data_IF_441909277402
#
_entry.id   IF_441909277402
#
_cell.length_a   1.000
_cell.length_b   1.000
_cell.length_c   1.000
_cell.angle_alpha   90.00
_cell.angle_beta   90.00
_cell.angle_gamma   90.00
#
_symmetry.space_group_name_H-M   'P 1'
#
loop_
_entity.id
_entity.type
_entity.pdbx_description
1 polymer ?
#
# COMPACT_ATOMS: atom_id res chain seq x y z
N UNK A 1 -0.36 29.46 5.38
CA UNK A 1 -1.70 28.67 6.08
C UNK A 1 -1.57 27.58 4.98
N UNK A 2 -2.01 26.44 5.78
CA UNK A 2 -2.13 25.39 5.50
C UNK A 2 -3.10 24.46 5.14
N UNK A 3 -3.73 24.82 4.35
CA UNK A 3 -5.24 23.89 3.72
C UNK A 3 -5.50 22.73 4.20
N UNK A 4 -5.84 21.82 4.57
CA UNK A 4 -5.85 20.44 5.00
C UNK A 4 -6.78 20.30 4.56
N UNK A 5 -6.74 19.39 2.82
CA UNK A 5 -7.73 18.93 2.02
C UNK A 5 -8.03 17.34 2.46
N UNK A 6 -8.70 17.51 3.11
CA UNK A 6 -9.45 15.76 3.02
C UNK A 6 -9.81 15.27 1.52
N UNK A 7 -8.95 14.59 1.43
CA UNK A 7 -9.20 13.61 -0.10
C UNK A 7 -10.06 12.43 0.33
N UNK A 8 -10.80 12.57 0.30
CA UNK A 8 -11.78 11.24 0.22
C UNK A 8 -10.89 9.92 0.19
N UNK A 9 -10.49 8.62 0.26
CA UNK A 9 -10.04 8.10 -0.37
C UNK A 9 -10.96 7.50 -1.56
N UNK A 10 -10.31 7.16 -2.82
CA UNK A 10 -10.48 6.91 -4.27
C UNK A 10 -11.08 5.15 -4.25
N UNK A 11 -12.36 5.41 -4.65
CA UNK A 11 -13.62 3.67 -4.96
C UNK A 11 -12.49 3.26 -5.69
N UNK A 12 -12.59 2.07 -5.64
CA UNK A 12 -12.19 0.80 -7.15
C UNK A 12 -12.67 1.07 -8.53
N UNK A 13 -13.45 1.67 -8.17
CA UNK A 13 -14.27 2.44 -9.81
C UNK A 13 -13.83 3.38 -10.28
N UNK A 14 -13.34 4.44 -9.25
CA UNK A 14 -13.01 5.93 -9.69
C UNK A 14 -10.88 5.46 -9.81
N UNK A 15 -10.42 4.62 -8.86
CA UNK A 15 -8.72 3.67 -9.45
C UNK A 15 -9.09 3.31 -10.70
N UNK A 16 -10.10 2.66 -11.26
CA UNK A 16 -9.92 1.94 -12.47
C UNK A 16 -10.16 2.44 -13.45
N UNK A 17 -10.94 3.47 -13.74
CA UNK A 17 -10.91 4.70 -14.55
C UNK A 17 -10.04 5.51 -14.63
N UNK A 18 -9.21 6.01 -14.04
CA UNK A 18 -7.85 6.76 -13.46
C UNK A 18 -6.98 6.32 -14.19
N UNK A 19 -6.39 4.61 -13.77
CA UNK A 19 -5.38 3.99 -14.02
C UNK A 19 -5.74 3.32 -15.49
N UNK A 20 -6.45 2.86 -15.65
CA UNK A 20 -6.82 2.22 -16.95
C UNK A 20 -6.88 3.36 -18.31
N UNK A 21 -7.62 4.19 -18.09
CA UNK A 21 -6.72 5.69 -18.87
C UNK A 21 -5.04 6.32 -19.15
N UNK A 22 -4.40 5.48 -18.59
CA UNK A 22 -3.27 6.08 -18.55
C UNK A 22 -2.49 4.93 -19.19
N UNK A 23 -3.03 3.79 -20.12
CA UNK A 23 -2.46 2.88 -20.82
C UNK A 23 -2.80 2.37 -22.09
N UNK A 24 -2.59 2.28 -23.49
CA UNK A 24 -3.39 1.67 -24.21
C UNK A 24 -2.99 0.59 -24.61
N UNK A 25 -2.70 -0.38 -23.91
CA UNK A 25 -2.36 -2.00 -23.81
C UNK A 25 -2.79 -2.07 -22.46
N UNK A 26 -4.09 -3.12 -22.77
CA UNK A 26 -4.45 -3.95 -20.99
C UNK A 26 -4.14 -5.17 -20.60
N UNK A 27 -3.66 -5.27 -19.80
CA UNK A 27 -3.74 -6.80 -19.37
C UNK A 27 -4.82 -7.31 -19.41
N UNK A 28 -4.50 -8.69 -19.56
CA UNK A 28 -5.97 -9.66 -19.49
C UNK A 28 -5.94 -10.07 -17.87
N UNK A 29 -7.04 -9.76 -17.53
CA UNK A 29 -7.43 -10.28 -15.91
C UNK A 29 -7.72 -11.39 -15.65
N UNK A 30 -7.10 -12.44 -14.90
CA UNK A 30 -7.07 -13.78 -14.32
C UNK A 30 -7.86 -14.03 -12.82
N UNK A 31 -8.18 -15.21 -12.71
CA UNK A 31 -8.75 -15.28 -11.38
C UNK A 31 -7.36 -15.96 -10.80
N UNK A 32 -7.30 -15.85 -9.59
CA UNK A 32 -6.31 -16.44 -8.35
C UNK A 32 -6.51 -17.90 -8.51
N UNK A 33 -5.50 -18.91 -8.79
CA UNK A 33 -6.14 -20.04 -8.53
C UNK A 33 -6.13 -20.86 -7.43
N UNK A 34 -5.61 -19.95 -6.17
CA UNK A 34 -5.94 -21.06 -4.36
C UNK A 34 -6.15 -19.86 -3.76
N UNK A 35 -7.06 -20.46 -2.71
CA UNK A 35 -7.95 -19.35 -1.90
C UNK A 35 -7.65 -19.65 -0.30
N UNK A 36 -7.51 -17.89 0.10
CA UNK A 36 -7.46 -17.90 1.83
C UNK A 36 -8.62 -17.29 2.59
N UNK A 37 -9.06 -17.37 3.59
CA UNK A 37 -9.95 -17.09 3.84
C UNK A 37 -11.05 -15.82 4.63
N UNK A 38 -12.18 -16.15 4.73
CA UNK A 38 -13.17 -15.29 4.24
C UNK A 38 -13.29 -13.89 5.32
N UNK A 39 -13.00 -13.25 5.94
CA UNK A 39 -13.28 -11.69 6.47
C UNK A 39 -12.10 -11.11 7.26
N UNK A 40 -12.17 -9.64 6.84
CA UNK A 40 -11.16 -8.69 7.36
C UNK A 40 -12.37 -7.74 7.73
N UNK A 41 -11.35 -6.74 9.17
CA UNK A 41 -12.25 -5.91 9.54
C UNK A 41 -11.98 -4.41 9.68
N UNK A 42 -12.38 -3.65 8.78
CA UNK A 42 -11.43 -1.96 9.17
C UNK A 42 -12.21 -1.19 10.01
N UNK A 43 -11.55 -0.39 10.89
CA UNK A 43 -12.11 0.38 11.61
C UNK A 43 -11.92 1.68 11.59
N UNK A 44 -12.81 2.67 10.92
CA UNK A 44 -12.51 4.08 10.96
C UNK A 44 -13.04 4.82 12.21
N UNK A 45 -11.57 5.68 11.92
CA UNK A 45 -11.91 6.65 13.23
C UNK A 45 -13.03 7.76 12.65
N UNK A 46 -13.78 7.78 13.28
CA UNK A 46 -14.91 9.20 13.01
C UNK A 46 -15.04 10.15 14.28
N UNK A 47 -14.97 11.41 13.96
CA UNK A 47 -15.15 12.59 14.79
C UNK A 47 -16.01 12.47 15.15
N UNK A 48 -17.25 12.35 16.09
CA UNK A 48 -19.02 12.94 16.00
C UNK A 48 -18.89 13.77 17.18
N UNK A 49 -18.86 14.84 17.17
CA UNK A 49 -19.52 16.04 18.45
C UNK A 49 -18.39 15.82 19.77
N UNK A 50 -17.16 15.84 19.29
CA UNK A 50 -15.91 15.61 20.63
C UNK A 50 -15.96 13.83 21.03
N UNK A 51 -16.18 13.24 20.32
CA UNK A 51 -15.91 12.12 20.83
C UNK A 51 -15.11 11.34 19.36
N UNK A 52 -14.09 10.58 19.71
CA UNK A 52 -14.06 9.57 18.85
C UNK A 52 -14.58 8.02 18.90
N UNK A 53 -15.11 7.77 17.55
CA UNK A 53 -15.84 7.01 17.69
C UNK A 53 -15.47 6.08 16.73
N UNK A 54 -15.04 4.79 17.05
CA UNK A 54 -14.27 3.63 16.23
C UNK A 54 -15.49 2.86 15.75
N UNK A 55 -15.99 2.90 14.07
CA UNK A 55 -16.70 2.28 13.47
C UNK A 55 -16.47 0.99 12.90
N UNK A 56 -16.58 -0.09 13.21
CA UNK A 56 -16.21 -1.04 12.20
C UNK A 56 -17.10 -1.33 11.24
N UNK A 57 -16.40 -0.85 10.10
CA UNK A 57 -17.18 -0.61 8.86
C UNK A 57 -16.71 -2.63 8.55
N UNK A 58 -17.69 -2.98 7.95
CA UNK A 58 -17.49 -4.47 6.97
C UNK A 58 -17.00 -4.42 5.56
N UNK A 59 -16.07 -4.32 5.53
CA UNK A 59 -15.16 -3.81 3.92
C UNK A 59 -15.59 -5.43 3.39
N UNK A 60 -15.77 -5.66 1.83
CA UNK A 60 -15.88 -6.86 1.44
C UNK A 60 -14.57 -7.65 1.57
N UNK A 61 -14.62 -8.67 2.20
CA UNK A 61 -13.29 -9.74 2.20
C UNK A 61 -12.48 -9.99 0.96
N UNK A 62 -11.41 -9.72 1.11
CA UNK A 62 -10.73 -10.07 -0.49
C UNK A 62 -10.80 -11.75 -0.49
N UNK A 63 -11.20 -12.66 0.42
CA UNK A 63 -11.67 -14.00 0.33
C UNK A 63 -12.87 -14.38 0.21
N UNK A 64 -14.31 -13.04 0.33
CA UNK A 64 -15.58 -13.50 -0.08
C UNK A 64 -15.39 -13.36 -1.40
N UNK A 65 -14.55 -12.29 -2.49
CA UNK A 65 -14.44 -12.07 -3.66
C UNK A 65 -14.22 -12.87 -4.32
N UNK A 66 -12.66 -13.49 -3.54
CA UNK A 66 -12.10 -14.70 -4.07
C UNK A 66 -12.80 -16.18 -3.97
N UNK A 67 -14.09 -15.98 -3.27
CA UNK A 67 -15.00 -17.12 -3.44
C UNK A 67 -16.10 -17.25 -4.62
N UNK A 68 -16.10 -15.82 -4.61
CA UNK A 68 -17.29 -15.60 -5.77
C UNK A 68 -16.85 -15.59 -7.54
N UNK A 69 -15.29 -14.99 -7.22
CA UNK A 69 -14.65 -15.40 -8.26
C UNK A 69 -14.30 -16.59 -9.21
N UNK A 70 -13.95 -17.52 -7.98
CA UNK A 70 -14.22 -18.84 -8.15
C UNK A 70 -15.39 -19.55 -8.44
N UNK A 71 -16.29 -18.99 -8.00
CA UNK A 71 -17.63 -19.51 -8.68
C UNK A 71 -17.73 -18.89 -10.26
N UNK A 72 -17.61 -18.12 -10.39
CA UNK A 72 -17.78 -17.41 -11.63
C UNK A 72 -18.93 -15.97 -11.77
N UNK A 73 -19.41 -15.92 -10.18
CA UNK A 73 -20.12 -14.53 -9.96
C UNK A 73 -19.47 -13.17 -10.16
N UNK A 74 -18.16 -13.44 -10.55
CA UNK A 74 -17.33 -11.91 -10.12
C UNK A 74 -16.47 -11.75 -11.36
N UNK A 75 -16.18 -10.49 -11.51
CA UNK A 75 -15.27 -10.24 -12.85
C UNK A 75 -13.54 -9.75 -12.18
N UNK A 76 -13.02 -11.04 -12.92
CA UNK A 76 -11.32 -10.97 -12.23
C UNK A 76 -10.67 -9.29 -12.03
N UNK A 77 -11.11 -8.46 -13.15
CA UNK A 77 -10.93 -7.06 -13.01
C UNK A 77 -11.20 -6.66 -11.80
N UNK A 78 -12.41 -6.24 -11.67
CA UNK A 78 -13.51 -5.71 -10.52
C UNK A 78 -12.45 -5.99 -9.37
N UNK A 79 -11.96 -7.45 -9.14
CA UNK A 79 -11.43 -7.61 -7.72
C UNK A 79 -10.38 -7.30 -7.62
N UNK A 80 -9.48 -7.00 -8.76
CA UNK A 80 -8.05 -6.65 -8.87
C UNK A 80 -8.27 -4.83 -8.36
N UNK A 81 -8.99 -4.09 -8.74
CA UNK A 81 -8.93 -2.80 -8.29
C UNK A 81 -9.87 -2.81 -6.87
N UNK A 82 -10.70 -3.64 -6.67
CA UNK A 82 -11.10 -3.59 -4.77
C UNK A 82 -10.10 -4.32 -4.31
N UNK A 83 -8.78 -4.93 -4.84
CA UNK A 83 -7.72 -5.06 -3.78
C UNK A 83 -6.65 -3.98 -3.84
N UNK A 84 -6.71 -2.92 -4.73
CA UNK A 84 -5.56 -2.14 -5.38
C UNK A 84 -6.85 -1.17 -4.36
N UNK A 85 -7.34 -0.61 -4.20
CA UNK A 85 -8.17 0.29 -3.76
C UNK A 85 -7.82 0.02 -1.79
N UNK A 86 -7.78 -1.36 -1.63
CA UNK A 86 -7.81 -1.88 -0.38
C UNK A 86 -6.38 -1.43 0.27
N UNK A 87 -5.15 -2.09 -0.63
CA UNK A 87 -3.76 -1.92 -0.32
C UNK A 87 -3.35 -0.57 -0.17
N UNK A 88 -3.57 0.01 -1.45
CA UNK A 88 -3.45 1.38 -1.95
C UNK A 88 -4.02 2.42 -0.18
N UNK A 89 -4.81 1.91 0.49
CA UNK A 89 -6.22 2.92 1.12
C UNK A 89 -6.81 3.96 0.39
N UNK A 90 -6.88 3.91 -1.34
CA UNK A 90 -7.42 4.49 -1.98
C UNK A 90 -6.17 5.82 -2.67
N UNK A 91 -5.44 5.90 -2.22
CA UNK A 91 -4.37 6.90 -2.46
C UNK A 91 -4.20 6.58 -3.93
N UNK A 92 -4.20 7.38 -5.02
CA UNK A 92 -4.20 7.24 -6.75
C UNK A 92 -2.80 7.00 -6.71
N UNK A 93 -2.29 7.55 -5.77
CA UNK A 93 -0.22 7.83 -6.30
C UNK A 93 0.59 6.13 -5.95
N UNK A 94 -0.09 5.97 -4.65
CA UNK A 94 0.07 4.27 -4.31
C UNK A 94 -0.96 3.60 -5.02
N UNK A 95 -1.89 3.47 -5.49
CA UNK A 95 -2.58 2.60 -6.45
C UNK A 95 -1.52 2.66 -8.25
N UNK A 96 -1.19 3.77 -8.36
CA UNK A 96 -0.45 3.58 -8.73
C UNK A 96 0.45 2.83 -9.50
N UNK A 97 1.87 3.16 -7.91
CA UNK A 97 2.79 2.50 -7.59
C UNK A 97 3.03 0.88 -7.81
N UNK A 98 2.05 0.50 -6.96
CA UNK A 98 1.54 -0.94 -7.01
C UNK A 98 0.96 -1.48 -8.33
N UNK A 99 0.08 -0.67 -8.88
CA UNK A 99 0.11 -1.10 -10.17
C UNK A 99 1.03 -1.25 -11.22
N UNK A 100 1.71 -0.29 -11.28
CA UNK A 100 3.20 -0.65 -12.19
C UNK A 100 4.23 -1.65 -11.77
N UNK A 101 3.96 -2.16 -10.05
CA UNK A 101 4.76 -2.84 -9.79
C UNK A 101 4.13 -4.13 -10.20
N UNK A 102 2.76 -4.28 -10.54
CA UNK A 102 2.19 -5.39 -10.45
C UNK A 102 1.65 -6.27 -12.02
N UNK A 103 2.45 -4.77 -13.25
CA UNK A 103 2.09 -5.24 -14.25
C UNK A 103 2.93 -6.34 -14.92
N UNK A 104 1.66 -7.23 -15.99
CA UNK A 104 2.03 -8.57 -16.26
C UNK A 104 0.96 -8.56 -17.47
N UNK A 105 1.58 -10.14 -18.57
CA UNK A 105 0.59 -10.18 -20.03
C UNK A 105 -1.09 -10.31 -18.91
N UNK A 106 -0.77 -10.97 -17.62
CA UNK A 106 -2.23 -11.67 -17.04
C UNK A 106 -1.80 -11.12 -15.61
N UNK A 107 -2.32 -10.01 -14.99
CA UNK A 107 -2.75 -9.82 -13.87
C UNK A 107 -3.82 -10.31 -12.96
N UNK A 108 -3.67 -11.01 -11.59
CA UNK A 108 -4.33 -12.03 -10.94
C UNK A 108 -4.57 -10.78 -9.74
N UNK A 109 -5.47 -10.48 -9.07
CA UNK A 109 -5.77 -10.39 -7.15
C UNK A 109 -4.60 -10.94 -6.57
N UNK A 110 -3.96 -11.53 -6.59
CA UNK A 110 -2.73 -11.90 -5.62
C UNK A 110 -1.41 -11.29 -6.15
N UNK A 111 -1.51 -10.56 -7.26
CA UNK A 111 -0.35 -9.65 -7.85
C UNK A 111 -0.14 -8.25 -7.51
N UNK A 112 -1.41 -7.93 -6.53
CA UNK A 112 -1.47 -6.49 -6.20
C UNK A 112 -1.49 -6.39 -4.61
N UNK A 113 0.14 -6.46 -4.55
CA UNK A 113 0.41 -6.22 -2.81
C UNK A 113 1.04 -4.90 -2.94
N UNK A 114 1.65 -5.03 -1.55
CA UNK A 114 2.21 -3.37 -1.24
C UNK A 114 3.74 -3.60 -1.21
N UNK A 115 4.78 -2.93 -1.62
CA UNK A 115 6.18 -3.28 -1.51
C UNK A 115 6.66 -3.62 -0.10
N UNK A 116 7.30 -4.91 -0.20
CA UNK A 116 7.60 -5.21 1.11
C UNK A 116 6.88 -5.64 1.99
N UNK A 117 5.75 -5.78 1.74
CA UNK A 117 4.44 -6.52 2.68
C UNK A 117 4.76 -8.36 2.96
N UNK A 118 5.95 -8.87 2.35
CA UNK A 118 6.50 -9.58 2.61
C UNK A 118 7.63 -10.25 3.34
N UNK A 119 8.33 -8.72 3.96
CA UNK A 119 9.51 -8.40 5.01
C UNK A 119 9.12 -8.21 6.08
N UNK A 120 10.39 -8.72 6.81
CA UNK A 120 10.20 -8.50 8.29
C UNK A 120 11.07 -7.31 8.59
N UNK A 121 11.08 -6.53 9.20
CA UNK A 121 11.22 -5.73 9.47
C UNK A 121 12.15 -5.60 11.37
N UNK A 122 13.16 -4.83 11.41
CA UNK A 122 13.62 -5.11 12.53
C UNK A 122 13.44 -3.45 13.35
N UNK A 123 13.86 -3.32 14.31
CA UNK A 123 13.41 -2.11 15.27
C UNK A 123 14.15 -0.66 14.61
N UNK A 124 15.27 -0.91 14.13
CA UNK A 124 16.21 0.23 13.25
C UNK A 124 15.40 0.36 11.98
N UNK A 125 15.17 -0.44 11.40
CA UNK A 125 14.29 -0.88 10.08
C UNK A 125 13.40 -0.12 10.06
N UNK A 126 12.34 -0.06 11.12
CA UNK A 126 10.97 0.60 10.99
C UNK A 126 11.22 1.51 11.74
N UNK A 127 12.33 1.90 12.03
CA UNK A 127 12.45 3.79 12.63
C UNK A 127 13.07 4.67 11.26
N UNK A 128 13.63 4.00 10.61
CA UNK A 128 13.77 4.55 9.12
C UNK A 128 12.94 4.78 8.48
N UNK A 129 11.50 3.84 8.62
CA UNK A 129 10.75 3.71 7.61
C UNK A 129 10.01 4.99 7.68
N UNK A 130 9.58 5.07 9.10
CA UNK A 130 9.11 6.54 10.40
C UNK A 130 9.90 7.33 9.46
N UNK A 131 10.97 7.75 9.51
CA UNK A 131 11.71 8.40 9.27
C UNK A 131 11.44 8.83 7.53
N UNK A 132 11.43 8.19 6.89
CA UNK A 132 10.87 8.69 5.57
C UNK A 132 9.78 8.69 5.19
N UNK A 133 8.51 7.86 5.49
CA UNK A 133 7.19 8.28 5.92
C UNK A 133 7.22 9.94 6.44
N UNK A 134 7.87 10.48 7.27
CA UNK A 134 7.45 11.62 7.78
C UNK A 134 8.46 12.65 6.99
N UNK A 135 9.06 12.77 6.20
CA UNK A 135 9.99 13.61 5.34
C UNK A 135 9.87 13.63 4.39
N UNK A 136 9.49 12.11 3.49
CA UNK A 136 9.30 12.18 1.78
C UNK A 136 10.68 11.96 1.45
N UNK A 137 11.80 12.79 1.78
CA UNK A 137 12.84 13.00 1.36
C UNK A 137 13.74 13.07 2.52
N UNK A 138 14.66 12.54 2.26
CA UNK A 138 15.98 12.21 3.42
C UNK A 138 17.38 12.37 2.54
N UNK A 139 18.28 13.21 2.76
CA UNK A 139 19.55 12.91 2.61
C UNK A 139 20.41 11.79 3.50
N UNK A 140 20.92 10.68 2.79
CA UNK A 140 21.48 9.47 3.11
C UNK A 140 22.64 9.96 4.31
N UNK A 141 22.77 11.17 4.39
CA UNK A 141 24.71 11.82 5.18
C UNK A 141 23.23 11.81 6.45
N UNK A 142 22.13 12.19 6.35
CA UNK A 142 21.04 12.99 7.58
C UNK A 142 21.06 11.67 8.18
N UNK A 143 20.12 10.55 7.68
CA UNK A 143 19.63 9.12 8.21
C UNK A 143 20.68 8.43 9.02
N UNK A 144 22.43 8.56 8.47
CA UNK A 144 23.10 8.04 8.84
C UNK A 144 23.36 8.83 10.50
N UNK A 145 23.52 9.94 10.74
CA UNK A 145 23.20 10.58 12.24
C UNK A 145 22.45 10.10 13.24
N UNK A 146 21.23 9.62 12.69
CA UNK A 146 19.70 9.67 13.45
C UNK A 146 19.59 8.06 13.48
N UNK A 147 20.04 7.17 12.49
CA UNK A 147 19.76 5.59 12.75
C UNK A 147 20.71 5.07 12.75
N UNK A 148 21.58 4.12 13.71
CA UNK A 148 22.72 3.22 14.32
C UNK A 148 22.80 2.43 13.34
N UNK A 149 23.59 2.11 12.41
CA UNK A 149 24.46 1.26 10.91
C UNK A 149 23.20 1.44 9.91
N UNK A 150 22.66 2.99 9.52
CA UNK A 150 22.08 3.38 8.51
C UNK A 150 22.25 3.01 7.58
N UNK A 151 23.83 2.54 6.56
CA UNK A 151 24.14 2.10 5.96
C UNK A 151 24.22 0.61 5.36
N UNK A 152 23.50 -0.51 6.77
CA UNK A 152 23.18 -1.46 6.60
C UNK A 152 21.31 -1.53 6.25
N UNK A 153 20.72 -0.57 6.73
CA UNK A 153 19.25 -0.61 6.95
C UNK A 153 19.04 -0.11 5.47
N UNK A 154 19.68 1.23 4.94
CA UNK A 154 19.55 1.70 3.95
C UNK A 154 20.07 0.73 2.58
N UNK A 155 21.09 0.04 2.73
CA UNK A 155 21.60 -1.05 1.51
C UNK A 155 20.28 -2.34 1.59
N UNK A 156 19.58 -2.86 2.56
CA UNK A 156 18.80 -3.51 2.70
C UNK A 156 17.41 -2.57 1.74
N UNK A 157 17.20 -2.11 2.35
CA UNK A 157 15.54 -1.09 1.64
C UNK A 157 15.62 -0.54 0.45
N UNK A 158 17.43 -0.25 -0.27
CA UNK A 158 17.25 -0.01 -1.24
C UNK A 158 17.16 -1.44 -2.52
N UNK A 159 17.33 -2.13 -1.59
CA UNK A 159 18.08 -3.71 -2.73
C UNK A 159 16.66 -4.51 -2.60
N UNK A 160 15.57 -4.46 -1.26
CA UNK A 160 14.39 -4.65 -1.63
C UNK A 160 13.22 -4.20 -2.08
N UNK A 161 13.55 -2.75 -2.90
CA UNK A 161 12.84 -2.10 -3.48
C UNK A 161 11.28 -1.12 -2.70
N UNK A 162 12.05 -1.00 -1.53
CA UNK A 162 11.28 -0.36 -0.30
C UNK A 162 11.57 0.96 -0.40
N UNK A 163 12.69 1.22 -0.90
CA UNK A 163 13.10 2.52 -0.96
C UNK A 163 13.99 2.53 -2.10
N UNK A 164 13.96 4.02 -2.76
CA UNK A 164 15.02 4.89 -4.27
C UNK A 164 15.74 5.25 -3.32
N UNK A 165 17.00 5.82 -4.29
CA UNK A 165 18.21 6.60 -3.96
C UNK A 165 18.35 7.47 -5.41
N UNK A 166 18.45 8.45 -5.18
CA UNK A 166 18.94 9.67 -5.85
C UNK A 166 19.58 10.46 -5.76
N UNK A 167 21.05 10.72 -5.99
CA UNK A 167 21.74 12.27 -5.46
C UNK A 167 22.37 12.31 -3.97
N UNK A 168 22.00 10.91 -3.85
CA UNK A 168 22.28 11.42 -2.32
C UNK A 168 21.28 11.09 -1.57
N UNK A 169 19.45 11.83 -1.72
CA UNK A 169 18.45 11.57 -1.67
C UNK A 169 17.98 10.35 -1.48
N UNK A 170 17.45 10.48 -0.42
CA UNK A 170 16.64 8.69 -0.13
C UNK A 170 15.11 9.16 0.00
N UNK A 171 14.36 8.76 -0.82
CA UNK A 171 12.97 8.25 -0.83
C UNK A 171 12.60 6.85 -0.16
N UNK A 172 10.77 6.55 0.07
CA UNK A 172 10.22 5.76 0.33
C UNK A 172 10.03 5.59 -1.09
N UNK A 173 9.78 4.33 -1.63
CA UNK A 173 8.99 4.05 -2.35
C UNK A 173 7.43 3.74 -2.60
N UNK A 174 6.49 4.76 -3.05
CA UNK A 174 5.04 4.41 -2.93
C UNK A 174 4.50 3.45 -2.97
N UNK A 175 4.78 2.09 -3.53
CA UNK A 175 4.00 0.97 -3.45
C UNK A 175 4.78 0.45 -2.10
N UNK A 176 5.80 0.93 -1.09
CA UNK A 176 5.93 0.94 0.24
C UNK A 176 4.92 1.33 1.22
N UNK A 177 4.68 2.25 0.71
CA UNK A 177 3.52 3.48 1.79
C UNK A 177 2.93 2.38 2.92
N UNK A 178 1.94 1.81 2.29
CA UNK A 178 1.21 0.54 3.26
C UNK A 178 1.61 0.18 4.08
N UNK A 179 2.95 -0.84 3.68
CA UNK A 179 4.03 -1.42 4.65
C UNK A 179 4.48 -1.03 5.38
N UNK A 180 5.13 0.37 5.07
CA UNK A 180 6.22 1.42 5.77
C UNK A 180 4.92 2.16 7.07
N UNK A 181 3.80 2.63 7.40
CA UNK A 181 2.69 3.19 7.89
C UNK A 181 2.16 2.16 8.92
N UNK A 182 2.09 0.77 8.38
CA UNK A 182 1.64 -0.53 9.41
C UNK A 182 2.79 -0.62 10.18
N UNK A 183 3.90 -0.66 9.52
CA UNK A 183 5.02 -1.28 10.61
C UNK A 183 5.48 -0.18 11.95
N UNK A 184 5.23 1.16 11.12
CA UNK A 184 5.42 2.48 12.08
C UNK A 184 4.40 2.48 13.43
N UNK A 185 2.75 2.14 13.35
CA UNK A 185 1.79 1.76 13.98
C UNK A 185 2.39 0.94 15.25
N UNK A 186 2.95 -0.16 14.44
CA UNK A 186 2.89 -2.01 15.22
C UNK A 186 4.04 -1.46 16.29
N UNK A 187 5.04 -0.58 15.87
CA UNK A 187 6.28 -0.11 16.78
C UNK A 187 6.23 1.16 17.41
N UNK A 188 5.41 1.92 16.92
CA UNK A 188 4.80 2.89 17.71
C UNK A 188 3.96 3.56 19.32
N UNK A 189 2.92 2.38 19.31
CA UNK A 189 1.95 2.36 20.34
C UNK A 189 2.80 1.33 21.76
N UNK A 190 4.33 1.17 21.65
CA UNK A 190 4.99 0.59 22.67
C UNK A 190 5.90 1.68 23.35
#
# INVERSE_FOLDING_TARGET
FSARVDVDPTGADELAAMILDRYDEMPTFAPDETAPGILDVRRYGVEWRSHDLSVPVPVPSLAAIRTSLAAGDVDPEDVVFERLAAVSDGNVGVATAIWEGSRREDIRPSDVVAGGSDLEFDREEAFCLRILLSKERVERAELARTVDGAGRVLGRLLREGVASADDGVVRLDPAAVPTAVAESERRGAG
#
